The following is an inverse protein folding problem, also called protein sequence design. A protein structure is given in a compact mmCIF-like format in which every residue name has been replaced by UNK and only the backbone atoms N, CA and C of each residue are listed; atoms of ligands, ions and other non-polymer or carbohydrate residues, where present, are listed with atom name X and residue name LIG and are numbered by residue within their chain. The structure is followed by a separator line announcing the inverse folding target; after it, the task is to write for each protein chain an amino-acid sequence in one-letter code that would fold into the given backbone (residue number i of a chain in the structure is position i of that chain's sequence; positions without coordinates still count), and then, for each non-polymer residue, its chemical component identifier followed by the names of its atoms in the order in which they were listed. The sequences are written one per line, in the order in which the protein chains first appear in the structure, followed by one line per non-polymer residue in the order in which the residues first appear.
data_IF_578072958432
#
_entry.id   IF_578072958432
#
_cell.length_a   1.000
_cell.length_b   1.000
_cell.length_c   1.000
_cell.angle_alpha   90.00
_cell.angle_beta   90.00
_cell.angle_gamma   90.00
#
_symmetry.space_group_name_H-M   'P 1'
#
loop_
_entity.id
_entity.type
_entity.pdbx_description
1 polymer ?
#
# COMPACT_ATOMS: atom_id res chain seq x y z
N UNK A 1 36.97 8.87 -35.12
CA UNK A 1 35.67 9.44 -35.32
C UNK A 1 35.02 9.52 -34.20
N UNK A 2 34.77 10.50 -34.15
CA UNK A 2 33.96 10.86 -32.87
C UNK A 2 32.24 10.52 -32.86
N UNK A 3 31.90 9.86 -32.17
CA UNK A 3 30.53 10.17 -31.72
C UNK A 3 30.03 10.11 -30.37
N UNK A 4 29.42 11.49 -30.68
CA UNK A 4 28.39 11.85 -29.55
C UNK A 4 27.24 10.90 -28.76
N UNK A 5 28.07 10.51 -27.82
CA UNK A 5 27.19 10.24 -26.88
C UNK A 5 26.11 11.09 -25.82
N UNK A 6 24.75 11.45 -26.51
CA UNK A 6 23.41 12.14 -25.64
C UNK A 6 23.80 11.23 -24.67
N UNK A 7 24.20 11.48 -23.49
CA UNK A 7 24.28 11.21 -21.82
C UNK A 7 23.01 12.38 -21.81
N UNK A 8 21.50 12.27 -21.71
CA UNK A 8 20.59 13.23 -21.35
C UNK A 8 20.88 12.79 -19.73
N UNK A 9 21.74 13.74 -19.00
CA UNK A 9 21.83 13.80 -17.60
C UNK A 9 20.18 14.64 -17.84
N UNK A 10 19.42 13.64 -16.37
CA UNK A 10 18.55 14.75 -15.64
C UNK A 10 19.13 15.61 -14.85
N UNK A 11 19.08 16.43 -15.37
CA UNK A 11 19.42 18.31 -14.73
C UNK A 11 18.30 17.55 -14.17
N UNK A 12 18.07 17.64 -13.09
CA UNK A 12 17.01 18.64 -12.22
C UNK A 12 17.90 19.58 -12.00
N UNK A 13 17.63 20.90 -12.44
CA UNK A 13 17.77 22.49 -12.27
C UNK A 13 17.24 22.62 -11.02
N UNK A 14 17.37 21.70 -10.10
CA UNK A 14 16.86 22.66 -8.76
C UNK A 14 18.07 23.63 -8.55
N UNK A 15 17.94 24.95 -8.85
CA UNK A 15 18.51 26.11 -8.75
C UNK A 15 18.00 26.11 -7.63
N UNK A 16 19.20 25.28 -6.12
CA UNK A 16 18.93 25.88 -4.75
C UNK A 16 19.73 27.69 -4.59
N UNK A 17 19.56 28.77 -5.22
CA UNK A 17 20.11 29.43 -5.46
C UNK A 17 19.50 30.45 -4.31
N UNK A 18 20.56 30.84 -3.05
CA UNK A 18 20.15 31.87 -2.02
C UNK A 18 19.15 31.11 -1.02
N UNK A 19 18.81 31.45 0.32
CA UNK A 19 17.75 30.70 1.15
C UNK A 19 17.03 32.04 1.30
N UNK A 20 15.87 31.43 0.56
CA UNK A 20 14.72 32.29 0.48
C UNK A 20 14.08 31.81 1.58
N UNK A 21 13.45 32.89 2.53
CA UNK A 21 12.96 33.26 3.39
C UNK A 21 11.92 32.14 3.95
N UNK A 22 11.81 31.19 4.53
CA UNK A 22 10.34 29.68 4.65
C UNK A 22 9.27 30.37 4.33
N UNK A 23 8.52 30.30 3.39
CA UNK A 23 7.20 30.38 2.91
C UNK A 23 6.30 29.50 3.45
N UNK A 24 5.37 29.31 4.05
CA UNK A 24 4.63 28.09 4.17
C UNK A 24 3.37 28.20 3.07
N UNK A 25 3.04 29.27 2.91
CA UNK A 25 1.98 29.49 1.38
C UNK A 25 2.82 28.77 0.42
N UNK A 26 4.24 29.11 0.20
CA UNK A 26 4.60 28.68 -0.99
C UNK A 26 4.43 27.30 -1.12
N UNK A 27 4.93 26.44 0.08
CA UNK A 27 4.86 24.91 0.29
C UNK A 27 3.94 24.69 0.14
N UNK A 28 2.72 25.30 0.70
CA UNK A 28 1.37 24.57 0.72
C UNK A 28 1.09 24.59 -0.96
N UNK A 29 1.49 25.68 -1.89
CA UNK A 29 1.09 26.34 -3.47
C UNK A 29 1.63 24.65 -3.89
N UNK A 30 3.53 24.43 -3.57
CA UNK A 30 3.68 23.00 -4.21
C UNK A 30 3.10 22.05 -3.88
N UNK A 31 2.77 21.86 -2.91
CA UNK A 31 2.10 20.23 -2.44
C UNK A 31 0.70 20.36 -2.73
N UNK A 32 0.22 21.15 -3.04
CA UNK A 32 -1.62 21.34 -3.82
C UNK A 32 -1.07 20.53 -5.49
N UNK A 33 0.05 21.54 -6.33
CA UNK A 33 0.16 21.27 -7.15
C UNK A 33 0.76 19.87 -7.71
N UNK A 34 1.33 19.10 -6.38
CA UNK A 34 1.95 18.27 -6.67
C UNK A 34 0.76 17.26 -6.68
N UNK A 35 -0.06 17.28 -5.92
CA UNK A 35 -1.60 16.39 -5.85
C UNK A 35 -1.97 16.45 -7.08
N UNK A 36 -2.40 17.83 -7.59
CA UNK A 36 -2.74 18.44 -8.56
C UNK A 36 -2.31 17.02 -10.10
N UNK A 37 -0.85 17.39 -10.07
CA UNK A 37 0.21 16.67 -11.03
C UNK A 37 0.02 14.58 -10.67
N UNK A 38 -0.41 14.28 -9.41
CA UNK A 38 -1.01 13.29 -9.21
C UNK A 38 -2.04 12.88 -9.73
N UNK A 39 -2.72 13.66 -9.49
CA UNK A 39 -4.09 12.97 -9.73
C UNK A 39 -4.27 12.76 -11.46
N UNK A 40 -3.76 13.80 -12.46
CA UNK A 40 -3.78 14.42 -13.56
C UNK A 40 -3.14 12.93 -14.63
N UNK A 41 -2.42 11.80 -13.72
CA UNK A 41 -1.85 10.49 -14.34
C UNK A 41 -2.82 9.82 -13.94
N UNK A 42 -2.83 8.93 -15.31
CA UNK A 42 -3.74 7.86 -15.02
C UNK A 42 -3.06 6.58 -13.90
N UNK A 43 -4.63 6.63 -12.95
CA UNK A 43 -4.13 6.11 -11.87
C UNK A 43 -4.55 4.29 -12.00
N UNK A 44 -3.27 3.75 -11.79
CA UNK A 44 -2.88 2.35 -12.50
C UNK A 44 -2.09 1.91 -11.12
N UNK A 45 -2.48 0.31 -10.80
CA UNK A 45 -1.60 -0.25 -10.11
C UNK A 45 0.48 -0.42 -10.36
N UNK A 46 1.29 -0.13 -9.58
CA UNK A 46 2.34 -0.19 -9.99
C UNK A 46 2.43 -1.59 -10.20
N UNK A 47 3.76 -2.18 -11.23
CA UNK A 47 3.96 -3.39 -11.86
C UNK A 47 5.67 -3.77 -11.87
N UNK A 48 6.03 -4.98 -11.78
CA UNK A 48 7.13 -5.14 -12.00
C UNK A 48 7.08 -5.55 -13.76
N UNK A 49 8.41 -4.97 -14.56
CA UNK A 49 8.51 -5.58 -15.79
C UNK A 49 9.69 -5.15 -16.02
N UNK A 50 10.22 -6.07 -17.05
CA UNK A 50 11.65 -6.50 -17.62
C UNK A 50 11.79 -5.77 -18.98
N UNK A 51 13.24 -4.70 -18.77
CA UNK A 51 13.81 -4.55 -20.04
C UNK A 51 15.18 -5.01 -20.11
N UNK A 52 15.05 -5.37 -21.41
CA UNK A 52 16.11 -5.74 -22.45
C UNK A 52 17.45 -5.00 -22.08
N UNK A 53 18.60 -4.94 -22.05
CA UNK A 53 19.55 -3.58 -22.68
C UNK A 53 20.23 -4.19 -24.01
N UNK A 54 21.27 -3.80 -24.69
CA UNK A 54 21.72 -3.65 -25.44
C UNK A 54 22.33 -5.11 -26.04
N UNK A 55 22.72 -6.08 -24.86
CA UNK A 55 23.68 -6.83 -24.69
C UNK A 55 22.93 -8.15 -24.30
N UNK A 56 21.95 -7.65 -24.52
CA UNK A 56 20.59 -8.84 -23.87
C UNK A 56 20.06 -9.26 -22.56
N UNK A 57 21.15 -8.45 -21.50
CA UNK A 57 20.64 -8.69 -19.98
C UNK A 57 19.42 -8.47 -20.02
N UNK A 58 18.24 -8.86 -19.18
CA UNK A 58 17.28 -8.28 -18.49
C UNK A 58 17.07 -7.95 -17.00
N UNK A 59 17.09 -6.28 -16.83
CA UNK A 59 16.91 -6.13 -15.67
C UNK A 59 15.25 -5.35 -15.06
N UNK A 60 15.29 -5.89 -13.73
CA UNK A 60 13.87 -5.60 -13.36
C UNK A 60 13.86 -3.83 -12.76
N UNK A 61 12.43 -3.59 -13.89
CA UNK A 61 12.39 -1.93 -13.70
C UNK A 61 11.00 -2.26 -12.41
N UNK A 62 10.57 -1.69 -11.18
CA UNK A 62 9.73 -1.57 -10.74
C UNK A 62 9.12 -0.50 -11.35
N UNK A 63 7.64 -0.23 -11.54
CA UNK A 63 6.74 0.91 -11.46
C UNK A 63 5.76 1.22 -10.59
N UNK A 64 6.02 2.55 -9.87
CA UNK A 64 5.60 2.72 -8.77
C UNK A 64 4.08 2.61 -9.01
N UNK A 65 2.82 3.07 -8.10
CA UNK A 65 1.92 2.82 -7.71
C UNK A 65 1.38 4.01 -7.81
N UNK A 66 0.48 4.51 -8.77
CA UNK A 66 0.41 5.47 -9.08
C UNK A 66 -0.59 6.12 -8.18
N UNK A 67 -1.77 4.87 -7.72
CA UNK A 67 -2.89 5.62 -6.45
C UNK A 67 -1.78 6.05 -5.30
N UNK A 68 -1.26 5.23 -4.80
CA UNK A 68 -0.18 5.13 -3.65
C UNK A 68 0.61 6.94 -3.54
N UNK A 69 0.87 6.86 -4.89
CA UNK A 69 1.60 8.27 -4.72
C UNK A 69 0.80 9.71 -4.65
N UNK A 70 -0.23 9.33 -5.35
CA UNK A 70 -1.31 10.25 -4.78
C UNK A 70 -2.06 10.74 -3.40
N UNK A 71 -2.25 9.31 -2.55
CA UNK A 71 -2.56 9.05 -1.88
C UNK A 71 -1.62 9.94 -0.73
N UNK A 72 -0.17 9.46 -1.19
CA UNK A 72 0.62 9.77 -0.26
C UNK A 72 1.08 11.70 -0.13
N UNK A 73 0.86 12.19 -1.28
CA UNK A 73 0.61 13.52 -1.58
C UNK A 73 -0.87 14.48 -0.83
N UNK A 74 -1.89 13.66 -0.49
CA UNK A 74 -3.25 14.25 -0.03
C UNK A 74 -2.75 13.82 1.61
N UNK A 75 -1.82 13.05 1.87
CA UNK A 75 -1.55 12.80 3.25
C UNK A 75 -0.39 13.82 4.07
N UNK A 76 0.30 14.15 2.79
CA UNK A 76 1.23 15.06 3.03
C UNK A 76 1.04 16.59 3.09
N UNK A 77 -0.33 16.93 1.99
CA UNK A 77 -0.86 18.08 1.72
C UNK A 77 -1.63 18.08 3.91
N UNK A 78 -2.03 17.29 3.69
CA UNK A 78 -3.05 17.25 4.93
C UNK A 78 -1.83 17.56 6.62
N UNK A 79 -1.24 17.04 6.02
CA UNK A 79 0.20 16.97 7.25
C UNK A 79 0.59 18.41 7.47
N UNK A 80 1.03 19.44 6.16
CA UNK A 80 1.02 20.56 6.30
C UNK A 80 -0.02 22.11 6.39
N UNK A 81 -1.38 20.87 6.37
CA UNK A 81 -2.32 22.11 6.97
C UNK A 81 -2.88 21.47 8.24
N UNK A 82 -2.23 20.91 9.26
CA UNK A 82 -2.86 20.79 10.60
C UNK A 82 -3.13 21.69 11.14
N UNK A 83 -2.42 22.82 11.13
CA UNK A 83 -2.78 24.21 12.19
C UNK A 83 -4.05 24.47 11.67
N UNK A 84 -4.09 24.42 10.54
CA UNK A 84 -5.68 25.30 9.65
C UNK A 84 -6.71 24.52 10.15
N UNK A 85 -6.27 23.23 9.53
CA UNK A 85 -7.26 22.24 10.17
C UNK A 85 -7.97 21.96 11.36
N UNK A 86 -7.23 22.29 12.29
CA UNK A 86 -7.60 22.62 13.73
C UNK A 86 -8.02 24.21 13.93
N UNK A 87 -7.91 24.65 13.52
CA UNK A 87 -8.62 26.23 13.95
C UNK A 87 -10.08 26.28 12.92
N UNK A 88 -10.52 25.81 12.12
CA UNK A 88 -11.52 25.41 12.13
C UNK A 88 -12.67 24.04 12.56
N UNK A 89 -13.49 24.28 12.87
CA UNK A 89 -14.18 22.83 13.79
C UNK A 89 -14.25 21.95 12.67
N UNK A 90 -15.21 22.59 11.76
CA UNK A 90 -15.88 21.46 10.73
C UNK A 90 -15.43 20.59 9.93
N UNK A 91 -13.94 21.41 9.70
CA UNK A 91 -13.11 20.92 9.21
C UNK A 91 -11.94 19.76 10.20
N UNK A 92 -12.03 19.91 11.24
CA UNK A 92 -11.56 19.09 11.89
C UNK A 92 -12.52 18.16 12.67
N UNK A 93 -13.47 18.08 12.33
CA UNK A 93 -14.56 16.87 12.75
C UNK A 93 -14.45 15.80 11.09
N UNK A 94 -14.31 16.81 10.20
CA UNK A 94 -14.36 15.85 8.87
C UNK A 94 -12.85 15.19 9.07
N UNK A 95 -11.78 15.31 9.36
CA UNK A 95 -10.68 14.99 9.35
C UNK A 95 -11.05 13.55 10.44
N UNK A 96 -11.98 13.34 11.69
CA UNK A 96 -12.22 12.63 12.22
C UNK A 96 -12.54 11.11 11.54
N UNK A 97 -13.66 12.19 10.77
CA UNK A 97 -14.13 10.81 9.86
C UNK A 97 -13.39 9.79 8.95
N UNK A 98 -12.63 11.15 8.34
CA UNK A 98 -11.76 10.53 7.54
C UNK A 98 -11.25 9.23 8.16
N UNK A 99 -10.13 9.72 9.14
CA UNK A 99 -9.50 8.57 9.70
C UNK A 99 -10.31 7.27 10.38
N UNK A 100 -11.61 7.87 10.82
CA UNK A 100 -12.31 6.25 11.18
C UNK A 100 -12.71 5.54 10.04
N UNK A 101 -12.74 6.29 8.84
CA UNK A 101 -13.37 5.11 7.68
C UNK A 101 -11.70 4.47 7.06
N UNK A 102 -10.98 5.73 7.08
CA UNK A 102 -9.80 4.89 6.67
C UNK A 102 -9.39 3.76 7.66
N UNK A 103 -9.26 3.87 8.82
CA UNK A 103 -9.01 2.63 9.49
C UNK A 103 -10.55 1.43 9.43
N UNK A 104 -11.65 1.51 9.31
CA UNK A 104 -12.83 0.91 8.82
C UNK A 104 -12.28 -0.10 7.39
N UNK A 105 -11.64 0.98 6.33
CA UNK A 105 -11.21 -0.05 5.23
C UNK A 105 -9.94 -0.75 5.47
N UNK A 106 -9.04 -0.43 6.21
CA UNK A 106 -7.73 -0.97 6.82
C UNK A 106 -8.26 -1.99 7.52
N UNK A 107 -9.07 -2.58 8.47
CA UNK A 107 -9.59 -3.55 9.24
C UNK A 107 -10.69 -4.68 8.24
N UNK A 108 -11.03 -4.20 7.14
CA UNK A 108 -11.85 -4.56 6.15
C UNK A 108 -10.68 -5.46 5.38
N UNK A 109 -9.47 -5.29 4.85
CA UNK A 109 -8.72 -6.09 4.12
C UNK A 109 -7.04 -6.29 4.78
N UNK A 110 -6.90 -6.29 5.82
CA UNK A 110 -6.18 -6.40 6.42
C UNK A 110 -5.42 -7.58 6.59
N UNK A 111 -4.48 -8.28 6.32
CA UNK A 111 -4.50 -9.27 5.86
C UNK A 111 -3.34 -9.88 7.11
N UNK A 112 -4.17 -10.49 7.81
CA UNK A 112 -4.01 -11.82 9.26
C UNK A 112 -3.39 -12.92 8.90
N UNK A 113 -1.47 -13.31 9.24
CA UNK A 113 -1.27 -14.58 8.98
C UNK A 113 -2.11 -15.31 9.42
N UNK A 114 -2.05 -16.45 8.91
CA UNK A 114 -2.68 -17.90 9.40
C UNK A 114 -1.65 -18.96 9.50
N UNK A 115 -1.76 -19.47 10.79
CA UNK A 115 -0.72 -20.62 11.35
C UNK A 115 -1.63 -21.65 11.24
N UNK A 116 -0.63 -22.92 10.49
CA UNK A 116 -1.18 -23.89 10.76
C UNK A 116 -1.45 -24.59 11.80
N UNK A 117 -2.28 -25.09 12.99
CA UNK A 117 -1.81 -25.67 14.39
C UNK A 117 -2.59 -27.38 14.23
N UNK A 118 -1.53 -27.97 14.27
CA UNK A 118 -1.74 -29.57 13.90
C UNK A 118 -2.90 -29.51 15.41
N UNK A 119 -3.70 -30.21 15.28
CA UNK A 119 -5.11 -30.26 16.20
C UNK A 119 -5.22 -32.26 16.20
N UNK A 120 -5.17 -32.49 17.33
CA UNK A 120 -5.18 -33.87 17.48
C UNK A 120 -6.88 -34.06 17.33
N UNK A 121 -6.86 -35.50 16.53
CA UNK A 121 -8.74 -35.75 16.58
C UNK A 121 -8.96 -36.44 17.53
N UNK A 122 -10.20 -35.72 18.29
CA UNK A 122 -10.15 -36.36 19.90
C UNK A 122 -11.80 -36.54 18.94
N UNK A 123 -11.92 -38.29 19.84
CA UNK A 123 -13.39 -38.88 19.51
C UNK A 123 -14.46 -37.97 20.27
N UNK A 124 -15.39 -38.46 20.40
CA UNK A 124 -16.94 -37.87 20.96
C UNK A 124 -17.00 -37.76 22.59
N UNK A 125 -15.87 -38.63 23.07
CA UNK A 125 -15.61 -38.90 24.25
C UNK A 125 -14.47 -38.15 25.18
N UNK A 126 -13.32 -37.25 24.05
CA UNK A 126 -12.43 -36.59 24.34
C UNK A 126 -10.94 -37.65 24.34
N UNK A 127 -11.43 -38.66 23.78
CA UNK A 127 -9.63 -39.37 23.80
C UNK A 127 -9.30 -39.42 22.20
N UNK A 128 -7.88 -39.56 22.28
CA UNK A 128 -7.11 -39.09 21.12
C UNK A 128 -7.91 -40.39 20.38
N UNK A 129 -7.86 -40.65 18.89
CA UNK A 129 -8.74 -41.31 17.96
C UNK A 129 -7.00 -42.14 17.77
N UNK A 130 -6.57 -42.75 18.58
CA UNK A 130 -6.13 -44.42 17.95
C UNK A 130 -6.15 -44.74 17.02
N UNK A 131 -6.04 -44.64 15.45
CA UNK A 131 -6.21 -45.88 14.89
C UNK A 131 -4.82 -46.90 15.01
N UNK A 132 -5.75 -47.92 15.06
CA UNK A 132 -4.16 -48.98 15.32
C UNK A 132 -3.46 -49.44 14.59
N UNK A 133 -2.95 -48.58 13.49
CA UNK A 133 -2.34 -47.92 12.33
C UNK A 133 -1.53 -46.61 12.79
N UNK A 134 -0.02 -47.16 12.60
CA UNK A 134 0.75 -45.47 12.97
C UNK A 134 0.77 -44.30 12.91
N UNK A 135 -0.37 -43.66 11.84
CA UNK A 135 -0.81 -42.83 11.40
C UNK A 135 -1.64 -41.80 12.36
N UNK A 136 -1.20 -41.40 13.14
CA UNK A 136 -2.27 -40.29 14.43
C UNK A 136 -2.37 -39.32 13.31
N UNK A 137 -4.38 -39.08 13.25
CA UNK A 137 -4.62 -38.03 12.03
C UNK A 137 -4.98 -36.79 12.75
N UNK A 138 -4.03 -35.93 12.74
CA UNK A 138 -4.00 -34.55 12.70
C UNK A 138 -5.21 -34.02 11.74
N UNK A 139 -5.88 -32.61 12.57
CA UNK A 139 -6.68 -32.03 11.94
C UNK A 139 -5.67 -30.91 12.36
N UNK A 140 -5.73 -30.18 10.44
CA UNK A 140 -4.63 -28.85 10.35
C UNK A 140 -5.94 -27.50 11.36
N UNK A 141 -5.84 -26.89 11.96
CA UNK A 141 -6.56 -25.44 11.96
C UNK A 141 -5.97 -24.81 11.53
N UNK A 142 -6.36 -23.60 11.15
CA UNK A 142 -5.76 -22.12 10.36
C UNK A 142 -6.28 -21.17 11.83
N UNK A 143 -5.30 -20.55 12.63
CA UNK A 143 -5.71 -19.65 13.45
C UNK A 143 -4.70 -18.48 12.60
N UNK A 144 -5.52 -17.20 13.35
CA UNK A 144 -4.84 -15.91 12.94
C UNK A 144 -2.99 -15.89 14.11
N UNK A 145 -2.26 -15.93 13.46
CA UNK A 145 -0.92 -15.37 13.97
C UNK A 145 -1.32 -14.23 15.04
N UNK A 146 -2.08 -13.26 14.82
CA UNK A 146 -2.39 -12.08 15.54
C UNK A 146 -1.58 -11.06 14.74
N UNK A 147 -0.47 -11.03 13.81
CA UNK A 147 0.28 -10.36 13.10
C UNK A 147 -0.72 -9.98 12.15
N UNK A 148 -0.70 -8.57 11.71
CA UNK A 148 -1.46 -7.48 10.77
C UNK A 148 -0.64 -6.76 10.46
N UNK A 149 -0.55 -6.94 8.98
CA UNK A 149 0.13 -6.31 7.70
C UNK A 149 -0.99 -6.15 6.74
N UNK A 150 -0.24 -4.95 6.09
CA UNK A 150 -0.62 -4.85 4.33
C UNK A 150 0.18 -4.64 3.85
N UNK A 151 0.26 -5.59 2.44
CA UNK A 151 1.14 -6.26 1.77
C UNK A 151 2.05 -5.32 0.76
N UNK A 152 3.21 -5.16 0.62
CA UNK A 152 3.64 -4.58 -0.75
C UNK A 152 3.59 -5.51 -1.45
N UNK A 153 4.50 -4.53 -2.77
CA UNK A 153 4.65 -5.20 -3.96
C UNK A 153 5.66 -6.20 -3.86
N UNK A 154 6.39 -5.48 -2.79
CA UNK A 154 8.14 -6.51 -3.02
C UNK A 154 7.85 -7.76 -2.29
N UNK A 155 6.68 -7.61 -1.36
CA UNK A 155 6.57 -8.74 -0.30
C UNK A 155 6.14 -9.96 -1.05
N UNK A 156 6.38 -11.08 -0.62
CA UNK A 156 5.84 -12.68 -0.66
C UNK A 156 4.88 -12.43 -0.02
N UNK A 157 4.03 -12.89 -0.80
CA UNK A 157 2.25 -13.16 0.04
C UNK A 157 2.72 -14.69 -0.31
N UNK A 158 1.32 -15.24 0.84
CA UNK A 158 1.23 -16.91 0.88
C UNK A 158 0.09 -17.17 -0.24
N UNK A 159 0.68 -18.04 -1.26
CA UNK A 159 -0.24 -18.25 -2.41
C UNK A 159 -0.45 -19.89 -1.91
N UNK A 160 -1.77 -20.11 -2.15
CA UNK A 160 -1.87 -21.73 -1.75
C UNK A 160 -1.99 -22.62 -2.91
N UNK A 161 -0.91 -23.64 -3.17
CA UNK A 161 -0.43 -24.11 -4.04
C UNK A 161 -0.36 -26.03 -3.47
N UNK A 162 -0.99 -27.08 -5.09
CA UNK A 162 -0.70 -28.07 -4.35
C UNK A 162 0.42 -28.84 -4.81
N UNK A 163 1.25 -29.84 -4.02
CA UNK A 163 2.25 -30.40 -4.20
C UNK A 163 1.77 -31.23 -4.27
N UNK A 164 2.59 -32.50 -5.25
CA UNK A 164 2.71 -33.63 -5.61
C UNK A 164 3.32 -34.21 -5.02
N UNK A 165 3.10 -35.13 -4.23
CA UNK A 165 4.21 -36.02 -3.34
C UNK A 165 4.08 -37.29 -3.98
N UNK A 166 5.21 -37.77 -5.03
CA UNK A 166 5.20 -38.53 -5.49
C UNK A 166 5.99 -40.10 -4.67
N UNK A 167 5.41 -40.67 -4.52
CA UNK A 167 5.90 -42.13 -3.30
C UNK A 167 6.07 -43.09 -4.68
N UNK A 168 7.84 -43.66 -4.57
CA UNK A 168 8.49 -44.59 -5.31
C UNK A 168 7.26 -45.63 -5.18
N UNK A 169 6.72 -46.00 -4.15
CA UNK A 169 5.70 -47.45 -3.87
C UNK A 169 4.26 -47.54 -3.76
N UNK A 170 3.73 -46.27 -3.76
CA UNK A 170 2.62 -45.83 -3.46
C UNK A 170 1.80 -44.69 -4.61
N UNK A 171 0.27 -44.74 -4.72
CA UNK A 171 -0.42 -43.49 -5.60
C UNK A 171 0.46 -42.41 -5.37
N UNK A 172 0.24 -41.41 -6.14
CA UNK A 172 0.84 -39.97 -6.25
C UNK A 172 -0.41 -39.49 -5.31
N UNK A 173 0.00 -38.46 -4.34
CA UNK A 173 -1.19 -37.93 -3.49
C UNK A 173 -0.75 -36.60 -3.41
N UNK A 174 -2.17 -35.81 -3.04
CA UNK A 174 -1.81 -34.23 -3.48
C UNK A 174 -1.80 -33.94 -2.09
N UNK A 175 -0.27 -32.69 -1.47
CA UNK A 175 -1.12 -32.12 -0.12
C UNK A 175 -1.17 -30.53 -0.60
N UNK A 176 -1.38 -29.80 0.14
CA UNK A 176 -2.18 -28.10 0.05
C UNK A 176 -0.77 -27.85 0.69
N UNK A 177 0.06 -26.74 0.01
CA UNK A 177 0.82 -26.49 0.42
C UNK A 177 1.09 -24.77 0.42
N UNK A 178 1.50 -24.06 0.66
CA UNK A 178 1.82 -22.58 0.38
C UNK A 178 3.11 -22.18 0.39
N UNK A 179 3.41 -21.94 -0.85
CA UNK A 179 4.33 -21.23 -1.67
C UNK A 179 4.09 -19.33 -1.16
N UNK A 180 5.35 -18.73 -1.18
CA UNK A 180 5.79 -17.34 -0.87
C UNK A 180 5.85 -16.42 -2.41
N UNK A 181 4.92 -15.92 -2.80
CA UNK A 181 4.71 -15.48 -4.57
C UNK A 181 5.39 -13.89 -4.24
N UNK A 182 6.45 -13.19 -4.95
CA UNK A 182 6.60 -12.24 -5.22
C UNK A 182 5.50 -11.33 -5.81
N UNK A 183 4.86 -10.39 -5.88
CA UNK A 183 4.13 -9.71 -6.99
C UNK A 183 3.23 -9.85 -7.33
N UNK A 184 2.56 -11.19 -6.83
CA UNK A 184 1.21 -11.80 -7.51
C UNK A 184 0.55 -10.80 -7.33
N UNK A 185 -0.90 -10.49 -8.58
CA UNK A 185 -1.60 -9.33 -8.36
C UNK A 185 -2.89 -10.25 -7.15
N UNK A 186 -2.78 -9.42 -6.35
CA UNK A 186 -3.83 -9.54 -5.18
C UNK A 186 -5.32 -8.66 -5.28
N UNK A 187 -6.77 -9.46 -5.61
CA UNK A 187 -7.79 -8.27 -5.58
C UNK A 187 -8.20 -7.83 -4.12
N UNK A 188 -7.89 -8.29 -3.35
CA UNK A 188 -7.88 -7.44 -1.95
C UNK A 188 -7.16 -6.52 -1.72
N UNK A 189 -5.83 -6.44 -1.67
CA UNK A 189 -4.85 -5.36 -1.93
C UNK A 189 -5.32 -4.32 -2.94
N UNK A 190 -5.57 -4.84 -3.79
CA UNK A 190 -5.83 -3.27 -4.86
C UNK A 190 -7.40 -2.98 -4.65
N UNK A 191 -8.26 -3.57 -4.11
CA UNK A 191 -9.72 -3.09 -3.74
C UNK A 191 -9.43 -1.91 -2.80
N UNK A 192 -8.66 -2.30 -1.45
CA UNK A 192 -8.16 -1.69 -0.79
C UNK A 192 -7.08 -0.07 -1.34
N UNK A 193 -6.72 -0.56 -2.01
CA UNK A 193 -6.55 0.80 -2.98
C UNK A 193 -7.08 1.77 -3.51
N UNK A 194 -8.23 0.85 -4.08
CA UNK A 194 -9.13 1.81 -4.89
C UNK A 194 -10.13 2.60 -3.33
N UNK A 195 -10.45 1.96 -2.55
CA UNK A 195 -11.35 2.53 -1.20
C UNK A 195 -10.34 3.97 -0.58
N UNK A 196 -9.12 3.16 -0.50
CA UNK A 196 -8.46 4.43 -0.03
C UNK A 196 -8.16 5.71 -1.08
N UNK A 197 -8.07 5.39 -2.33
CA UNK A 197 -8.04 6.03 -3.03
C UNK A 197 -9.18 7.42 -3.60
N UNK A 198 -10.61 6.60 -3.37
CA UNK A 198 -11.53 7.55 -3.45
C UNK A 198 -11.79 8.30 -1.84
N UNK A 199 -11.58 7.66 -0.99
CA UNK A 199 -11.73 8.29 0.14
C UNK A 199 -10.61 9.66 0.22
N UNK A 200 -9.40 9.43 -0.26
CA UNK A 200 -8.02 10.74 -0.24
C UNK A 200 -8.73 11.26 -0.95
N UNK A 201 -9.76 11.22 -2.74
CA UNK A 201 -10.36 11.84 -3.37
C UNK A 201 -11.11 13.10 -2.88
N UNK A 202 -11.85 12.68 -1.97
CA UNK A 202 -12.69 13.05 -1.06
C UNK A 202 -12.60 14.26 -0.24
N UNK A 203 -11.40 14.04 0.49
CA UNK A 203 -10.86 14.70 1.36
C UNK A 203 -9.76 15.80 0.89
N UNK A 204 -9.15 15.32 -0.43
CA UNK A 204 -8.40 16.13 -1.37
C UNK A 204 -9.25 17.50 -1.63
N UNK A 205 -10.90 17.59 -2.14
CA UNK A 205 -11.79 18.16 -2.28
C UNK A 205 -11.62 19.01 -0.87
N UNK A 206 -11.98 18.39 0.54
CA UNK A 206 -12.17 19.26 2.06
C UNK A 206 -10.69 20.29 2.20
N UNK A 207 -9.57 19.81 1.61
CA UNK A 207 -8.67 20.29 1.79
C UNK A 207 -8.54 21.79 0.89
N UNK A 208 -9.09 21.74 -0.19
CA UNK A 208 -8.85 22.77 -1.30
C UNK A 208 -9.65 23.48 -1.31
N UNK A 209 -10.89 23.22 -0.28
CA UNK A 209 -12.02 24.07 -0.47
C UNK A 209 -11.42 25.07 1.11
N UNK A 210 -11.05 24.26 2.09
CA UNK A 210 -10.49 24.56 2.78
C UNK A 210 -9.16 26.30 2.52
N UNK A 211 -8.13 25.45 1.46
CA UNK A 211 -7.78 26.63 1.19
C UNK A 211 -8.23 27.95 -0.04
N UNK A 212 -8.97 27.48 -0.20
CA UNK A 212 -9.77 28.98 -1.12
C UNK A 212 -10.77 29.29 -0.65
N UNK A 213 -11.29 28.98 0.67
CA UNK A 213 -12.14 29.88 0.98
C UNK A 213 -12.03 30.26 2.82
N UNK A 214 -11.11 29.74 3.09
CA UNK A 214 -10.73 30.18 4.54
C UNK A 214 -9.13 30.25 4.91
N UNK A 215 -8.57 29.76 3.65
CA UNK A 215 -7.30 30.60 3.68
C UNK A 215 -6.28 31.69 3.04
N UNK A 216 -7.38 32.02 2.02
CA UNK A 216 -7.09 33.67 1.50
C UNK A 216 -6.72 34.66 2.54
N UNK A 217 -6.65 34.48 3.91
CA UNK A 217 -6.40 35.75 4.90
C UNK A 217 -5.24 35.33 5.56
N UNK A 218 -4.22 34.18 5.07
CA UNK A 218 -2.90 34.20 5.48
C UNK A 218 -1.93 35.72 5.28
N UNK A 219 -2.58 36.47 4.48
CA UNK A 219 -1.62 37.67 4.34
C UNK A 219 -2.36 39.15 4.87
N UNK A 220 -3.18 38.79 6.11
CA UNK A 220 -4.14 39.41 6.76
C UNK A 220 -3.90 39.65 8.60
N UNK A 221 -3.42 38.73 8.98
CA UNK A 221 -3.04 38.57 10.63
C UNK A 221 -1.77 38.74 11.21
N UNK A 222 -1.09 40.61 10.46
CA UNK A 222 0.06 40.87 10.59
C UNK A 222 -0.12 42.42 11.13
N UNK A 223 -1.68 42.26 11.62
CA UNK A 223 -2.07 44.07 12.73
C UNK A 223 -3.04 43.19 13.45
N UNK A 224 -2.08 42.30 14.77
CA UNK A 224 -2.66 42.18 16.17
C UNK A 224 -1.39 42.55 17.10
#
# INVERSE_FOLDING_TARGET
MSEDEDKKEFETEGNFAKKEGFSKPALVAIAIQNCINKMSVEMREGYKTYFLDKQGNAFVKIIPDTRKEFIGSVLGLSALLTSEINRFKEVKDKLKVFHEERKKIREKYIYKEREFVPTLIKDKKGHAVNSQTNNILFKTIIKPDGREWMPEKTDKLPSPTTKIIRNLNESDYKELATIYVIGVWDYEINRYWEEILELCGDWFIELNDLITDKIKNFSGDMTG
#
